data_IF_696083331066
#
_entry.id   IF_696083331066
#
_cell.length_a   1.000
_cell.length_b   1.000
_cell.length_c   1.000
_cell.angle_alpha   90.00
_cell.angle_beta   90.00
_cell.angle_gamma   90.00
#
_symmetry.space_group_name_H-M   'P 1'
#
loop_
_entity.id
_entity.type
_entity.pdbx_description
1 polymer ?
#
# COMPACT_ATOMS: atom_id res chain seq x y z
N UNK A 1 -16.77 6.51 19.54
CA UNK A 1 -17.45 5.83 18.35
C UNK A 1 -17.90 6.75 17.05
N UNK A 2 -18.96 7.56 17.05
CA UNK A 2 -19.23 8.50 16.46
C UNK A 2 -18.09 9.20 15.40
N UNK A 3 -16.90 9.97 16.02
CA UNK A 3 -16.12 10.77 15.27
C UNK A 3 -15.53 10.06 14.23
N UNK A 4 -15.11 8.54 14.25
CA UNK A 4 -14.21 7.98 13.27
C UNK A 4 -14.89 7.88 12.16
N UNK A 5 -16.34 7.74 12.61
CA UNK A 5 -17.11 7.34 10.42
C UNK A 5 -17.66 8.65 10.22
N UNK A 6 -17.80 9.71 10.84
CA UNK A 6 -17.91 10.95 10.37
C UNK A 6 -16.71 11.84 9.39
N UNK A 7 -15.27 11.27 9.53
CA UNK A 7 -14.08 11.40 9.08
C UNK A 7 -13.62 10.80 7.72
N UNK A 8 -14.59 9.22 7.88
CA UNK A 8 -14.18 8.31 6.67
C UNK A 8 -15.49 9.02 5.75
N UNK A 9 -16.39 9.11 5.73
CA UNK A 9 -17.50 9.70 4.80
C UNK A 9 -16.81 11.06 4.75
N UNK A 10 -15.93 12.11 5.18
CA UNK A 10 -15.81 12.98 4.67
C UNK A 10 -14.86 12.72 3.38
N UNK A 11 -14.06 11.75 4.16
CA UNK A 11 -12.71 11.61 3.06
C UNK A 11 -13.45 10.65 1.77
N UNK A 12 -14.49 9.92 1.88
CA UNK A 12 -14.98 8.94 0.43
C UNK A 12 -15.60 10.26 -0.12
N UNK A 13 -16.32 11.33 0.80
CA UNK A 13 -17.01 12.23 0.00
C UNK A 13 -16.07 12.95 -0.98
N UNK A 14 -14.83 13.62 -0.40
CA UNK A 14 -14.08 14.28 -1.01
C UNK A 14 -13.18 13.69 -2.03
N UNK A 15 -12.79 12.53 -2.13
CA UNK A 15 -12.14 11.92 -3.07
C UNK A 15 -13.38 11.53 -4.57
N UNK A 16 -14.46 11.53 -3.86
CA UNK A 16 -15.29 11.09 -5.03
C UNK A 16 -15.89 12.60 -6.19
N UNK A 17 -16.05 13.48 -5.11
CA UNK A 17 -16.01 14.86 -5.38
C UNK A 17 -14.93 15.53 -6.22
N UNK A 18 -13.22 15.28 -6.18
CA UNK A 18 -12.25 15.35 -6.68
C UNK A 18 -12.15 14.29 -7.81
N UNK A 19 -12.86 13.29 -8.30
CA UNK A 19 -13.29 12.26 -9.13
C UNK A 19 -13.87 13.34 -10.33
N UNK A 20 -14.88 13.52 -9.64
CA UNK A 20 -16.18 14.25 -10.66
C UNK A 20 -15.71 15.28 -10.92
N UNK A 21 -14.81 16.27 -10.32
CA UNK A 21 -14.61 17.68 -11.00
C UNK A 21 -13.09 17.71 -11.55
N UNK A 22 -12.38 16.49 -11.65
CA UNK A 22 -11.55 16.19 -12.50
C UNK A 22 -12.06 15.53 -14.04
N UNK A 23 -12.66 15.00 -13.73
CA UNK A 23 -13.71 14.64 -15.23
C UNK A 23 -14.07 15.50 -15.88
N UNK A 24 -14.90 16.52 -15.13
CA UNK A 24 -15.38 17.42 -16.09
C UNK A 24 -14.70 18.53 -16.53
N UNK A 25 -13.59 18.99 -15.63
CA UNK A 25 -12.24 20.10 -16.10
C UNK A 25 -11.51 19.32 -17.40
N UNK A 26 -11.59 17.59 -17.02
CA UNK A 26 -10.70 16.50 -18.33
C UNK A 26 -11.39 16.99 -19.48
N UNK A 27 -13.06 16.93 -19.58
CA UNK A 27 -14.23 17.04 -20.50
C UNK A 27 -13.79 18.30 -21.15
N UNK A 28 -13.36 19.50 -20.34
CA UNK A 28 -14.13 20.78 -20.80
C UNK A 28 -12.96 20.81 -21.41
N UNK A 29 -11.59 21.04 -21.23
CA UNK A 29 -10.59 20.70 -21.80
C UNK A 29 -9.79 20.22 -22.63
N UNK A 30 -10.44 19.28 -22.96
CA UNK A 30 -9.81 18.44 -23.54
C UNK A 30 -8.45 17.46 -23.24
N UNK A 31 -7.78 17.64 -21.52
CA UNK A 31 -7.19 16.84 -21.25
C UNK A 31 -7.17 15.46 -21.03
N UNK A 32 -6.56 14.67 -21.57
CA UNK A 32 -6.56 13.18 -21.37
C UNK A 32 -4.84 12.78 -20.63
N UNK A 33 -4.92 12.58 -19.58
CA UNK A 33 -3.73 12.06 -18.96
C UNK A 33 -3.54 10.38 -18.89
N UNK A 34 -2.69 9.86 -19.90
CA UNK A 34 -2.47 8.62 -20.75
C UNK A 34 -2.59 7.88 -18.90
N UNK A 35 -2.80 7.05 -18.49
CA UNK A 35 -2.89 6.14 -17.16
C UNK A 35 -2.66 6.83 -15.69
N UNK A 36 -3.55 8.12 -15.83
CA UNK A 36 -3.25 8.68 -14.50
C UNK A 36 -4.07 8.25 -13.34
N UNK A 37 -4.80 6.43 -13.94
CA UNK A 37 -5.46 5.72 -12.60
C UNK A 37 -4.25 5.16 -11.88
N UNK A 38 -2.85 5.12 -12.67
CA UNK A 38 -1.82 4.37 -12.61
C UNK A 38 -1.19 5.16 -11.75
N UNK A 39 -1.23 6.49 -12.03
CA UNK A 39 -0.23 7.32 -11.67
C UNK A 39 -1.06 7.94 -10.20
N UNK A 40 -2.04 8.25 -10.23
CA UNK A 40 -2.57 8.41 -8.55
C UNK A 40 -1.95 7.64 -7.60
N UNK A 41 -2.34 5.64 -7.94
CA UNK A 41 -2.20 5.17 -7.14
C UNK A 41 -1.14 4.78 -7.22
N UNK A 42 -0.06 5.23 -7.93
CA UNK A 42 1.22 4.56 -7.72
C UNK A 42 2.25 5.45 -6.58
N UNK A 43 1.71 7.12 -6.81
CA UNK A 43 2.01 8.22 -5.80
C UNK A 43 1.75 7.81 -4.65
N UNK A 44 0.09 7.03 -4.55
CA UNK A 44 -0.36 6.76 -2.78
C UNK A 44 0.12 5.44 -2.28
N UNK A 45 0.64 4.51 -3.02
CA UNK A 45 1.88 3.62 -2.85
C UNK A 45 3.07 4.09 -2.13
N UNK A 46 3.65 5.34 -2.59
CA UNK A 46 4.28 6.06 -2.36
C UNK A 46 4.52 6.23 -0.52
N UNK A 47 3.55 7.11 -1.05
CA UNK A 47 3.41 7.49 0.71
C UNK A 47 2.52 6.77 1.54
N UNK A 48 2.13 5.57 1.58
CA UNK A 48 1.46 4.74 2.32
C UNK A 48 2.85 3.88 2.76
N UNK A 49 3.44 3.26 1.66
CA UNK A 49 4.41 2.70 1.86
C UNK A 49 5.87 3.18 3.17
N UNK A 50 6.00 4.41 2.79
CA UNK A 50 6.51 5.41 3.31
C UNK A 50 6.17 5.11 4.76
N UNK A 51 5.14 5.64 5.23
CA UNK A 51 4.22 5.42 6.27
C UNK A 51 4.29 4.20 6.88
N UNK A 52 3.88 3.24 6.09
CA UNK A 52 4.58 1.89 7.13
C UNK A 52 5.71 1.34 7.78
N UNK A 53 6.83 1.73 6.66
CA UNK A 53 7.75 1.32 7.24
C UNK A 53 8.93 2.17 8.44
N UNK A 54 8.40 3.70 8.35
CA UNK A 54 8.96 4.72 8.74
C UNK A 54 8.02 5.47 9.97
N UNK A 55 6.44 5.54 9.52
CA UNK A 55 5.98 6.42 10.15
C UNK A 55 4.67 6.27 10.07
N UNK A 56 4.17 4.94 10.83
CA UNK A 56 2.47 3.98 10.99
C UNK A 56 1.74 4.65 11.91
N UNK A 57 2.18 5.67 12.56
CA UNK A 57 0.93 6.67 12.47
C UNK A 57 0.26 7.58 12.05
N UNK A 58 0.92 7.88 11.19
CA UNK A 58 -0.02 8.23 9.84
C UNK A 58 -0.84 7.79 9.13
N UNK A 59 -0.91 6.58 9.17
CA UNK A 59 -1.99 5.76 8.72
C UNK A 59 -3.16 4.76 9.48
N UNK A 60 -4.26 4.52 9.23
CA UNK A 60 -5.37 4.40 10.31
C UNK A 60 -4.56 2.37 10.82
N UNK A 61 -4.76 2.42 12.17
CA UNK A 61 -3.99 0.93 12.26
C UNK A 61 -5.00 0.02 11.75
N UNK A 62 -6.27 -0.03 11.53
CA UNK A 62 -6.55 -1.56 10.48
C UNK A 62 -5.66 -1.83 9.02
N UNK A 63 -5.43 -0.53 8.80
CA UNK A 63 -4.99 -0.32 7.44
C UNK A 63 -3.37 -0.91 7.43
N UNK A 64 -2.72 -0.49 8.44
CA UNK A 64 -1.07 -1.20 9.17
C UNK A 64 -1.23 -2.37 9.09
N UNK A 65 -2.54 -3.15 10.24
CA UNK A 65 -2.17 -4.58 10.51
C UNK A 65 -2.55 -5.58 8.77
N UNK A 66 -3.41 -4.52 8.27
CA UNK A 66 -3.92 -5.54 6.69
C UNK A 66 -2.51 -4.84 5.86
N UNK A 67 -1.75 -4.26 5.88
CA UNK A 67 -0.60 -4.21 4.76
C UNK A 67 0.67 -5.23 5.54
N UNK A 68 0.91 -5.29 7.30
CA UNK A 68 1.38 -6.32 7.65
C UNK A 68 1.37 -7.75 7.07
N UNK A 69 -0.13 -7.90 7.17
CA UNK A 69 -0.77 -9.42 7.11
C UNK A 69 -0.24 -9.55 5.43
N UNK A 70 -0.49 -8.79 4.71
CA UNK A 70 -0.34 -9.23 3.14
C UNK A 70 1.35 -8.93 2.86
N UNK A 71 2.08 -8.29 3.41
CA UNK A 71 3.92 -8.31 3.09
C UNK A 71 4.23 -9.89 3.63
N UNK A 72 3.39 -10.42 4.68
CA UNK A 72 3.86 -11.77 4.81
C UNK A 72 5.50 -11.67 4.86
N UNK A 73 5.81 -10.98 6.13
CA UNK A 73 7.27 -10.39 6.63
C UNK A 73 6.94 -10.75 8.15
N UNK A 74 8.00 -11.13 8.73
CA UNK A 74 7.57 -10.54 10.46
C UNK A 74 7.00 -9.44 10.46
N UNK A 75 6.61 -8.98 11.36
CA UNK A 75 6.27 -7.85 12.60
C UNK A 75 7.46 -7.39 12.92
N UNK A 76 8.34 -7.88 13.85
CA UNK A 76 9.54 -7.35 13.88
C UNK A 76 10.64 -7.12 13.43
N UNK A 77 10.61 -7.36 12.02
CA UNK A 77 11.39 -7.11 11.07
C UNK A 77 11.07 -5.51 10.64
N UNK A 78 9.66 -4.96 10.89
CA UNK A 78 9.77 -4.20 10.52
C UNK A 78 9.75 -3.15 11.47
N UNK A 79 10.02 -3.15 12.69
CA UNK A 79 10.08 -2.67 13.86
C UNK A 79 11.22 -2.40 14.35
N UNK A 80 12.01 -3.57 13.94
CA UNK A 80 13.09 -3.19 14.09
C UNK A 80 14.39 -2.44 12.93
N UNK A 81 13.75 -2.54 11.96
CA UNK A 81 13.93 -1.65 10.49
C UNK A 81 13.76 -0.27 10.70
N UNK A 82 12.57 0.07 11.66
CA UNK A 82 12.04 1.43 11.72
C UNK A 82 13.03 2.12 12.95
N UNK A 83 13.37 1.24 14.01
CA UNK A 83 14.45 1.70 15.06
C UNK A 83 15.78 1.99 14.09
N UNK A 84 16.15 1.31 14.17
CA UNK A 84 17.83 1.18 13.07
C UNK A 84 17.76 2.57 12.44
N UNK A 85 16.48 2.73 11.18
CA UNK A 85 16.48 4.10 10.77
C UNK A 85 16.41 5.19 11.29
N UNK A 86 15.51 5.07 12.59
CA UNK A 86 15.09 6.90 13.42
C UNK A 86 16.25 6.96 14.19
N UNK A 87 16.57 5.87 15.44
CA UNK A 87 17.56 6.07 16.44
C UNK A 87 19.23 5.15 15.94
N UNK A 88 19.51 4.50 14.86
CA UNK A 88 20.57 4.02 15.02
C UNK A 88 20.50 2.44 15.47
N UNK A 89 19.51 1.91 16.57
CA UNK A 89 19.09 1.21 17.67
C UNK A 89 18.10 0.11 17.64
N UNK A 90 18.41 -1.16 17.90
CA UNK A 90 17.06 -1.95 18.08
C UNK A 90 17.17 -2.51 19.58
N UNK A 91 16.22 -3.38 19.58
CA UNK A 91 15.65 -3.89 20.44
C UNK A 91 15.92 -5.64 20.85
N UNK A 92 16.58 -5.81 21.32
CA UNK A 92 17.22 -7.65 21.02
C UNK A 92 16.30 -8.50 20.96
N UNK A 93 15.34 -8.21 21.70
CA UNK A 93 14.05 -9.01 22.33
C UNK A 93 13.30 -9.26 20.98
N UNK A 94 13.51 -8.27 19.86
CA UNK A 94 12.77 -8.33 18.69
C UNK A 94 13.66 -9.15 17.69
N UNK A 95 14.51 -9.15 17.78
CA UNK A 95 15.90 -9.95 16.54
C UNK A 95 15.63 -11.35 17.67
N UNK A 96 16.06 -11.46 18.84
CA UNK A 96 15.84 -12.91 19.21
C UNK A 96 14.24 -13.68 18.71
N UNK A 97 13.42 -12.64 18.87
CA UNK A 97 11.82 -13.39 18.07
C UNK A 97 11.62 -14.07 17.01
N UNK A 98 12.60 -12.76 15.50
CA UNK A 98 12.56 -13.35 14.52
C UNK A 98 14.04 -14.58 14.47
N UNK A 99 14.42 -14.38 15.39
CA UNK A 99 15.62 -15.78 15.11
C UNK A 99 15.16 -16.97 15.68
N UNK A 100 14.06 -17.05 16.76
CA UNK A 100 14.11 -17.81 17.21
C UNK A 100 12.34 -18.91 16.64
N UNK A 101 12.23 -18.38 15.25
CA UNK A 101 11.04 -18.52 14.49
C UNK A 101 11.12 -20.19 14.14
N UNK A 102 10.35 -20.92 13.92
CA UNK A 102 10.18 -22.17 13.40
C UNK A 102 10.83 -22.43 11.89
N UNK A 103 10.32 -21.32 11.49
CA UNK A 103 10.41 -21.22 10.01
C UNK A 103 12.01 -20.60 9.42
N UNK A 104 12.89 -19.91 10.18
CA UNK A 104 14.13 -19.48 10.73
C UNK A 104 15.00 -20.50 10.28
N UNK A 105 15.93 -20.17 9.16
CA UNK A 105 16.92 -21.07 8.41
C UNK A 105 18.14 -20.92 9.74
N UNK A 106 19.01 -21.95 9.58
CA UNK A 106 20.24 -22.31 10.43
C UNK A 106 20.85 -21.05 10.05
N UNK A 107 21.36 -20.67 8.50
CA UNK A 107 22.66 -20.03 8.13
C UNK A 107 22.12 -18.57 8.86
N UNK A 108 20.61 -18.24 8.54
CA UNK A 108 20.00 -16.57 9.01
C UNK A 108 19.87 -16.68 10.25
N UNK A 109 20.12 -17.68 11.20
CA UNK A 109 20.07 -17.70 12.54
C UNK A 109 21.39 -17.44 13.07
N UNK A 110 22.31 -17.92 12.60
CA UNK A 110 23.47 -17.68 13.12
C UNK A 110 24.19 -16.23 12.40
N UNK A 111 23.70 -15.64 11.63
CA UNK A 111 24.14 -14.54 10.98
C UNK A 111 23.15 -13.19 12.35
N UNK A 112 21.86 -13.45 12.17
CA UNK A 112 21.45 -12.86 13.73
C UNK A 112 21.87 -12.98 14.74
N UNK A 113 22.29 -14.08 14.90
CA UNK A 113 23.06 -14.42 16.06
C UNK A 113 24.37 -13.71 16.31
N UNK A 114 24.64 -13.59 15.49
CA UNK A 114 26.25 -12.51 15.69
C UNK A 114 26.15 -10.83 15.53
N UNK A 115 25.22 -10.75 14.65
CA UNK A 115 24.65 -9.18 15.15
C UNK A 115 24.00 -8.99 15.94
N UNK A 116 23.40 -9.83 16.88
CA UNK A 116 23.41 -9.86 18.18
C UNK A 116 24.17 -9.59 18.95
N UNK A 117 25.08 -10.28 19.21
CA UNK A 117 25.78 -10.46 19.80
C UNK A 117 27.18 -9.28 19.68
N UNK A 118 27.55 -8.74 18.42
CA UNK A 118 27.93 -7.53 18.24
C UNK A 118 27.26 -6.61 18.80
N UNK A 119 26.00 -6.12 18.80
CA UNK A 119 25.08 -5.59 19.78
C UNK A 119 25.45 -5.18 20.91
N UNK A 120 25.69 -6.59 21.45
CA UNK A 120 25.81 -6.76 23.07
C UNK A 120 27.09 -6.08 23.78
N UNK A 121 28.08 -6.81 22.66
CA UNK A 121 29.58 -6.68 23.03
C UNK A 121 30.02 -4.92 23.02
N UNK A 122 29.95 -5.16 21.76
CA UNK A 122 30.47 -3.48 21.37
C UNK A 122 29.52 -2.64 21.40
N UNK A 123 28.26 -2.56 21.07
CA UNK A 123 27.12 -1.63 20.91
C UNK A 123 27.01 -1.44 19.66
N UNK A 124 27.60 -2.13 18.40
CA UNK A 124 27.30 -1.74 17.08
C UNK A 124 26.15 -2.81 16.54
N UNK A 125 24.86 -1.95 16.52
CA UNK A 125 23.75 -2.50 15.64
C UNK A 125 23.72 -2.88 14.19
N UNK A 126 24.96 -2.38 13.95
CA UNK A 126 25.39 -2.64 12.30
C UNK A 126 24.85 -1.07 11.37
N UNK A 127 24.46 -1.74 10.30
CA UNK A 127 23.54 -0.65 9.05
C UNK A 127 22.42 -0.38 9.88
N UNK A 128 22.29 0.78 8.80
CA UNK A 128 20.61 1.67 9.59
C UNK A 128 19.23 0.83 9.42
N UNK A 129 19.43 -0.18 8.80
CA UNK A 129 18.28 -0.71 7.91
C UNK A 129 18.38 -2.52 8.71
N UNK A 130 17.11 -2.87 8.61
CA UNK A 130 16.84 -4.63 9.33
C UNK A 130 17.83 -5.26 7.87
N UNK A 131 18.71 -6.59 8.38
CA UNK A 131 19.16 -7.25 7.82
C UNK A 131 18.20 -8.17 7.20
N UNK A 132 18.45 -8.36 5.73
CA UNK A 132 17.49 -9.51 4.79
C UNK A 132 17.08 -10.91 5.54
N UNK A 133 18.76 -11.43 6.33
CA UNK A 133 18.15 -12.50 6.57
C UNK A 133 17.01 -12.19 8.12
N UNK A 134 16.78 -11.01 8.35
CA UNK A 134 15.63 -10.84 9.49
C UNK A 134 14.34 -10.80 8.41
N UNK A 135 14.03 -9.90 7.28
CA UNK A 135 12.99 -9.83 6.30
C UNK A 135 12.43 -10.83 5.97
N UNK A 136 13.06 -12.06 5.82
CA UNK A 136 13.08 -13.28 5.13
C UNK A 136 13.93 -14.03 5.66
N UNK A 137 13.32 -14.61 7.29
CA UNK A 137 14.70 -15.83 7.86
C UNK A 137 13.76 -17.35 7.64
N UNK A 138 13.13 -17.41 6.40
CA UNK A 138 12.92 -18.65 6.08
C UNK A 138 13.11 -19.66 4.92
N UNK A 139 14.58 -18.12 4.55
CA UNK A 139 14.95 -18.54 2.69
C UNK A 139 16.32 -17.70 2.86
N UNK A 140 17.36 -18.24 2.63
CA UNK A 140 18.90 -17.53 2.34
C UNK A 140 19.27 -16.97 0.88
N UNK A 141 17.94 -17.31 -0.08
CA UNK A 141 18.31 -16.55 -1.19
C UNK A 141 17.22 -15.09 -1.39
N UNK A 142 18.15 -13.81 -1.40
CA UNK A 142 16.91 -12.92 -1.81
C UNK A 142 17.06 -12.66 -2.72
N UNK A 143 17.11 -13.31 -4.15
CA UNK A 143 16.64 -13.44 -5.42
C UNK A 143 15.81 -13.93 -5.74
N UNK A 144 15.06 -15.03 -4.84
CA UNK A 144 14.13 -16.33 -4.76
C UNK A 144 13.10 -15.75 -3.73
N UNK A 145 13.33 -14.76 -3.47
CA UNK A 145 12.40 -13.81 -2.15
C UNK A 145 11.35 -13.85 -2.76
N UNK A 146 11.02 -12.64 -3.31
CA UNK A 146 10.07 -12.03 -4.26
C UNK A 146 9.30 -13.28 -4.84
N UNK A 147 9.24 -14.01 -5.61
CA UNK A 147 9.24 -15.00 -6.14
C UNK A 147 7.92 -16.03 -5.02
N UNK A 148 9.11 -16.19 -4.28
CA UNK A 148 8.24 -17.08 -3.23
C UNK A 148 7.40 -16.19 -2.64
N UNK A 149 7.63 -14.70 -2.15
CA UNK A 149 6.12 -14.17 -1.36
C UNK A 149 5.22 -14.12 -2.62
N UNK A 150 5.82 -13.32 -3.57
CA UNK A 150 4.31 -13.71 -4.70
C UNK A 150 3.37 -15.23 -4.73
N UNK A 151 4.14 -16.41 -4.94
CA UNK A 151 3.07 -17.32 -4.71
C UNK A 151 2.18 -17.15 -3.19
N UNK A 152 2.96 -16.83 -2.50
CA UNK A 152 2.30 -17.16 -1.05
C UNK A 152 1.32 -15.77 -0.93
N UNK A 153 1.58 -14.79 -1.34
CA UNK A 153 0.48 -13.75 -1.48
C UNK A 153 -0.33 -14.41 -2.11
N UNK A 154 -0.06 -14.61 -3.56
CA UNK A 154 -1.31 -15.05 -4.86
C UNK A 154 -2.70 -16.46 -4.02
N UNK A 155 -1.77 -17.09 -3.15
CA UNK A 155 -2.29 -18.51 -2.87
C UNK A 155 -3.06 -17.70 -1.21
N UNK A 156 -2.72 -17.09 -1.01
CA UNK A 156 -3.79 -16.50 0.46
C UNK A 156 -4.86 -15.74 -0.07
N UNK A 157 -4.67 -14.58 -0.97
CA UNK A 157 -5.69 -13.63 -1.82
C UNK A 157 -6.83 -14.33 -2.90
N UNK A 158 -6.07 -15.66 -3.56
CA UNK A 158 -7.25 -16.36 -4.11
C UNK A 158 -8.15 -16.73 -3.71
N UNK A 159 -8.51 -16.95 -2.47
CA UNK A 159 -10.42 -17.66 -1.70
C UNK A 159 -10.54 -16.04 -1.95
N UNK A 160 -10.24 -15.16 -1.45
CA UNK A 160 -10.86 -13.75 -1.00
C UNK A 160 -11.18 -12.95 -2.16
N UNK A 161 -10.47 -12.80 -2.79
CA UNK A 161 -10.95 -12.52 -4.55
C UNK A 161 -11.99 -13.82 -5.34
N UNK A 162 -11.69 -14.62 -5.20
CA UNK A 162 -12.63 -15.74 -5.52
C UNK A 162 -14.20 -15.39 -5.04
N UNK A 163 -14.31 -15.38 -3.92
CA UNK A 163 -15.07 -15.04 -3.24
C UNK A 163 -16.03 -13.31 -3.49
N UNK A 164 -15.09 -12.46 -3.83
CA UNK A 164 -15.86 -11.46 -4.37
C UNK A 164 -15.86 -11.39 -5.77
N UNK A 165 -15.20 -11.99 -6.76
CA UNK A 165 -15.77 -12.10 -8.11
C UNK A 165 -16.86 -13.19 -8.31
N UNK A 166 -17.07 -14.39 -7.62
CA UNK A 166 -18.07 -15.47 -7.33
C UNK A 166 -19.24 -14.44 -6.92
N UNK A 167 -19.35 -13.89 -5.58
CA UNK A 167 -20.41 -14.47 -4.76
C UNK A 167 -21.51 -13.08 -5.50
N UNK A 168 -21.48 -12.39 -6.31
CA UNK A 168 -21.95 -11.20 -6.88
C UNK A 168 -22.96 -11.40 -8.39
N UNK A 169 -21.77 -12.92 -8.97
CA UNK A 169 -22.49 -13.42 -10.11
C UNK A 169 -23.19 -14.52 -9.71
N UNK A 170 -22.76 -14.85 -8.81
CA UNK A 170 -24.39 -15.80 -8.20
C UNK A 170 -25.46 -15.23 -7.74
N UNK A 171 -25.23 -14.02 -7.06
CA UNK A 171 -26.67 -13.40 -6.09
C UNK A 171 -27.31 -12.56 -7.41
N UNK A 172 -26.53 -11.75 -7.86
CA UNK A 172 -27.88 -11.13 -8.85
C UNK A 172 -28.14 -11.65 -10.32
N UNK A 173 -27.16 -12.42 -10.63
CA UNK A 173 -27.12 -13.32 -11.88
C UNK A 173 -27.49 -14.60 -11.97
N UNK A 174 -28.30 -14.75 -11.10
CA UNK A 174 -28.68 -16.76 -10.89
C UNK A 174 -29.03 -17.35 -12.38
N UNK A 175 -30.06 -16.70 -13.05
CA UNK A 175 -30.35 -17.02 -14.19
C UNK A 175 -29.33 -17.39 -15.16
N UNK A 176 -28.67 -16.47 -14.94
CA UNK A 176 -27.22 -16.71 -16.63
C UNK A 176 -26.50 -17.57 -15.82
N UNK A 177 -25.99 -17.94 -14.24
CA UNK A 177 -25.04 -18.73 -13.82
C UNK A 177 -25.37 -20.32 -14.03
N UNK A 178 -27.11 -20.55 -13.85
CA UNK A 178 -27.25 -21.77 -14.65
C UNK A 178 -27.62 -21.88 -15.73
N UNK A 179 -27.96 -21.10 -16.80
CA UNK A 179 -27.72 -21.23 -17.86
C UNK A 179 -26.15 -21.75 -18.61
N UNK A 180 -25.45 -21.04 -17.39
CA UNK A 180 -23.88 -20.60 -18.66
C UNK A 180 -23.07 -20.90 -17.28
N UNK A 181 -22.94 -22.05 -16.94
CA UNK A 181 -21.77 -22.11 -15.57
C UNK A 181 -20.46 -21.78 -16.09
N UNK A 182 -20.09 -22.34 -17.11
CA UNK A 182 -18.48 -22.32 -17.33
C UNK A 182 -18.08 -20.76 -17.55
N UNK A 183 -18.96 -20.46 -18.46
CA UNK A 183 -18.51 -19.03 -18.94
C UNK A 183 -18.46 -18.13 -18.16
N UNK A 184 -19.42 -18.25 -17.05
CA UNK A 184 -19.21 -17.42 -15.84
C UNK A 184 -18.52 -17.80 -14.64
N UNK A 185 -18.14 -18.57 -14.64
CA UNK A 185 -16.99 -19.62 -13.90
C UNK A 185 -15.39 -19.14 -14.71
N UNK A 186 -15.00 -19.34 -15.62
CA UNK A 186 -13.84 -19.11 -16.31
C UNK A 186 -13.50 -17.56 -16.22
N UNK A 187 -14.67 -16.63 -16.42
CA UNK A 187 -14.46 -15.19 -16.48
C UNK A 187 -14.27 -14.64 -14.66
N UNK A 188 -15.27 -15.55 -13.41
CA UNK A 188 -14.74 -15.00 -12.34
C UNK A 188 -13.28 -15.88 -11.69
N UNK A 189 -12.92 -16.79 -12.43
CA UNK A 189 -11.31 -17.42 -12.24
C UNK A 189 -10.68 -16.66 -12.59
N UNK A 190 -10.86 -16.11 -13.89
CA UNK A 190 -10.00 -14.92 -14.74
C UNK A 190 -9.79 -13.40 -13.43
N UNK A 191 -10.70 -13.24 -13.37
CA UNK A 191 -11.11 -12.19 -12.61
C UNK A 191 -9.94 -11.89 -11.18
N UNK A 192 -10.18 -13.13 -10.65
CA UNK A 192 -9.57 -13.90 -9.15
C UNK A 192 -8.42 -13.82 -9.37
N UNK A 193 -7.70 -14.65 -10.48
CA UNK A 193 -6.54 -15.12 -10.79
C UNK A 193 -5.78 -13.74 -10.87
N UNK A 194 -6.71 -12.78 -11.97
CA UNK A 194 -5.81 -11.21 -12.42
C UNK A 194 -5.49 -10.46 -11.02
N UNK A 195 -6.94 -10.33 -10.29
CA UNK A 195 -6.40 -9.11 -8.98
C UNK A 195 -5.59 -10.14 -7.98
N UNK A 196 -5.46 -11.34 -7.91
CA UNK A 196 -4.71 -12.04 -7.06
C UNK A 196 -3.05 -12.22 -7.26
N UNK A 197 -2.75 -11.87 -9.21
CA UNK A 197 -1.65 -11.86 -9.50
C UNK A 197 -1.18 -10.10 -8.99
N UNK A 198 -1.82 -9.33 -9.01
CA UNK A 198 -1.40 -8.08 -9.19
C UNK A 198 -1.25 -7.47 -7.32
N UNK A 199 -2.21 -8.01 -6.60
CA UNK A 199 -1.51 -7.84 -5.32
C UNK A 199 -0.08 -8.67 -5.23
N UNK A 200 -0.01 -10.00 -5.72
CA UNK A 200 1.25 -10.85 -5.25
C UNK A 200 2.48 -9.93 -6.11
N UNK A 201 2.19 -9.48 -7.15
CA UNK A 201 3.09 -8.35 -7.89
C UNK A 201 3.58 -7.55 -7.04
N UNK A 202 2.95 -6.62 -6.64
CA UNK A 202 2.79 -5.47 -5.88
C UNK A 202 4.24 -5.99 -4.16
N UNK A 203 3.54 -7.03 -3.63
CA UNK A 203 4.35 -6.98 -2.66
C UNK A 203 5.75 -7.55 -3.34
N UNK A 204 6.06 -8.33 -4.31
CA UNK A 204 7.11 -8.85 -5.22
C UNK A 204 8.08 -7.92 -5.41
N UNK A 205 7.31 -6.83 -5.95
CA UNK A 205 8.30 -5.62 -6.44
C UNK A 205 9.04 -5.07 -5.26
N UNK A 206 8.26 -4.90 -4.42
CA UNK A 206 8.24 -3.95 -2.99
C UNK A 206 9.41 -4.84 -2.47
N UNK A 207 9.55 -6.06 -2.34
CA UNK A 207 10.20 -6.34 -1.57
C UNK A 207 11.88 -7.04 -2.30
N UNK A 208 11.52 -7.07 -3.44
CA UNK A 208 12.62 -6.81 -4.61
C UNK A 208 13.43 -5.58 -4.76
N UNK A 209 12.82 -4.49 -4.80
CA UNK A 209 13.22 -3.25 -4.43
C UNK A 209 14.02 -3.21 -2.94
N UNK A 210 13.48 -3.79 -2.24
CA UNK A 210 14.39 -2.97 -0.75
C UNK A 210 15.60 -4.37 -0.32
N UNK A 211 14.84 -5.73 -0.69
CA UNK A 211 16.47 -6.47 -0.49
C UNK A 211 17.56 -6.17 -1.21
N UNK A 212 17.46 -5.55 -2.98
CA UNK A 212 17.93 -4.98 -4.06
C UNK A 212 18.97 -3.87 -2.95
N UNK A 213 18.27 -2.64 -2.61
CA UNK A 213 18.54 -1.37 -2.04
C UNK A 213 19.88 -1.52 -0.98
N UNK A 214 18.83 -2.43 -0.30
CA UNK A 214 19.52 -3.16 1.45
C UNK A 214 21.35 -3.86 0.64
N UNK A 215 20.71 -4.63 0.15
CA UNK A 215 22.06 -5.54 -0.41
C UNK A 215 23.31 -4.44 -1.41
N UNK A 216 22.89 -3.96 -2.06
CA UNK A 216 23.77 -2.57 -3.11
C UNK A 216 24.52 -1.81 -1.91
N UNK A 217 23.33 -1.30 -0.79
CA UNK A 217 24.20 -0.80 0.07
C UNK A 217 24.97 -1.04 1.16
N UNK A 218 24.98 -2.46 1.36
CA UNK A 218 25.71 -3.45 2.01
C UNK A 218 27.45 -3.19 1.03
N UNK A 219 27.01 -3.67 -0.18
CA UNK A 219 28.24 -4.18 -0.86
C UNK A 219 29.43 -2.61 -1.06
N UNK A 220 28.19 -1.99 -1.17
CA UNK A 220 28.95 -0.21 -1.44
C UNK A 220 29.31 0.40 0.04
N UNK A 221 29.12 -0.48 1.12
CA UNK A 221 29.84 -0.22 2.07
C UNK A 221 31.36 -0.46 2.33
N UNK A 222 31.58 -1.70 1.69
CA UNK A 222 32.92 -2.52 1.52
C UNK A 222 33.65 -1.82 0.53
N UNK A 223 33.16 -0.90 -0.03
CA UNK A 223 33.92 0.07 -1.28
C UNK A 223 34.09 1.16 -0.84
N UNK A 224 34.84 1.76 -0.42
CA UNK A 224 35.56 3.37 0.59
C UNK A 224 35.01 4.29 -0.83
N UNK A 225 34.91 4.48 -1.88
CA UNK A 225 34.75 5.06 -3.01
C UNK A 225 33.38 5.85 -2.61
N UNK A 226 32.01 5.49 -2.26
CA UNK A 226 30.99 5.61 -2.61
C UNK A 226 30.13 5.73 -1.72
N UNK A 227 30.57 6.56 -0.92
CA UNK A 227 29.99 6.70 0.66
C UNK A 227 28.61 7.88 0.30
N UNK A 228 28.67 8.77 -0.65
CA UNK A 228 27.77 9.32 -1.18
C UNK A 228 26.61 8.78 -2.04
N UNK A 229 26.98 8.00 -2.51
CA UNK A 229 25.75 6.79 -3.28
C UNK A 229 25.61 6.34 -2.25
N UNK A 230 25.86 5.47 -1.34
CA UNK A 230 25.30 4.77 -0.59
C UNK A 230 24.57 5.24 0.27
N UNK A 231 24.75 7.06 0.47
CA UNK A 231 23.83 7.41 1.67
C UNK A 231 22.80 7.92 0.46
N UNK A 232 22.66 8.04 -0.50
CA UNK A 232 21.07 8.26 -1.34
C UNK A 232 20.19 6.88 -1.37
N UNK A 233 21.19 5.52 -1.35
CA UNK A 233 20.49 4.50 -2.01
C UNK A 233 19.81 4.26 -0.46
N UNK A 234 20.43 5.01 1.10
CA UNK A 234 19.82 4.38 2.32
C UNK A 234 18.80 5.89 2.74
N UNK A 235 18.72 6.56 1.62
CA UNK A 235 17.48 8.21 2.25
C UNK A 235 15.99 7.74 2.34
N UNK A 236 15.48 8.76 2.72
CA UNK A 236 14.15 8.52 2.92
C UNK A 236 13.36 8.64 2.30
N UNK A 237 14.00 9.05 0.68
CA UNK A 237 12.87 9.09 -0.94
C UNK A 237 12.96 7.83 -0.78
N UNK A 238 13.76 6.85 -0.72
CA UNK A 238 13.78 5.63 -1.78
C UNK A 238 12.70 4.93 -1.12
N UNK A 239 12.19 4.93 0.47
CA UNK A 239 10.68 4.14 0.62
C UNK A 239 10.11 4.96 -0.21
N UNK A 240 9.62 6.17 -0.32
CA UNK A 240 8.96 6.64 -2.17
C UNK A 240 8.82 5.86 -3.25
N UNK A 241 10.10 5.98 -3.66
CA UNK A 241 10.42 5.26 -5.06
C UNK A 241 10.14 3.83 -4.92
N UNK A 242 10.45 2.87 -3.94
CA UNK A 242 9.78 1.91 -3.29
C UNK A 242 8.28 1.44 -3.44
N UNK A 243 7.81 2.71 -3.26
CA UNK A 243 6.41 3.03 -2.80
C UNK A 243 5.30 3.06 -4.85
N UNK A 244 6.73 3.84 -5.07
CA UNK A 244 5.92 4.20 -6.79
C UNK A 244 5.92 2.93 -7.38
N UNK A 245 7.34 2.13 -7.42
CA UNK A 245 7.18 1.00 -7.93
C UNK A 245 7.03 0.10 -7.99
N UNK A 246 6.34 0.32 -6.93
CA UNK A 246 5.21 -1.50 -6.37
C UNK A 246 3.75 -0.76 -7.24
N UNK A 247 2.97 0.75 -7.16
CA UNK A 247 2.32 0.81 -7.88
C UNK A 247 2.25 0.46 -9.75
N UNK A 248 3.44 0.03 -10.45
CA UNK A 248 3.07 -0.50 -11.29
C UNK A 248 2.39 -1.18 -11.50
N UNK A 249 2.23 -2.59 -10.63
CA UNK A 249 1.77 -3.53 -10.18
C UNK A 249 0.06 -3.34 -11.11
N UNK A 250 -0.44 -2.29 -11.01
CA UNK A 250 -1.88 -2.01 -11.18
C UNK A 250 -2.16 -2.62 -12.64
N UNK A 251 -0.98 -2.45 -13.42
CA UNK A 251 -1.10 -2.87 -14.94
C UNK A 251 -1.48 -4.18 -14.96
N UNK A 252 -1.22 -5.20 -13.72
CA UNK A 252 -1.95 -6.46 -13.94
C UNK A 252 -3.38 -6.54 -13.55
N UNK A 253 -4.03 -5.54 -13.17
CA UNK A 253 -5.15 -5.88 -12.63
C UNK A 253 -5.88 -4.91 -14.05
N UNK A 254 -6.93 -5.31 -14.46
CA UNK A 254 -8.11 -4.60 -15.05
C UNK A 254 -9.01 -3.55 -15.50
N UNK A 255 -8.37 -2.58 -16.36
CA UNK A 255 -8.72 -1.14 -17.03
C UNK A 255 -9.68 -0.68 -16.01
N UNK A 256 -10.64 -1.55 -15.94
CA UNK A 256 -12.21 -0.92 -15.37
C UNK A 256 -12.24 -1.33 -13.67
N UNK A 257 -11.34 -1.74 -13.41
CA UNK A 257 -11.06 -2.11 -11.63
C UNK A 257 -9.97 -0.83 -11.17
N UNK A 258 -9.30 -0.46 -12.06
CA UNK A 258 -7.79 0.39 -11.69
C UNK A 258 -8.30 1.19 -10.64
N UNK A 259 -9.24 2.41 -11.90
CA UNK A 259 -9.75 3.73 -11.14
C UNK A 259 -10.57 3.42 -9.47
N UNK A 260 -11.17 2.30 -9.17
CA UNK A 260 -11.59 2.27 -8.15
C UNK A 260 -10.79 1.78 -7.18
N UNK A 261 -9.53 0.59 -7.76
CA UNK A 261 -8.39 0.58 -6.77
C UNK A 261 -7.83 1.65 -6.47
N UNK A 262 -7.45 2.89 -7.47
CA UNK A 262 -7.08 4.06 -7.01
C UNK A 262 -7.60 5.19 -5.90
N UNK A 263 -9.02 5.34 -6.39
CA UNK A 263 -9.65 5.82 -5.32
C UNK A 263 -9.85 5.45 -4.12
N UNK A 264 -9.71 4.28 -3.90
CA UNK A 264 -9.62 3.61 -2.58
C UNK A 264 -8.78 3.62 -2.08
N UNK A 265 -7.37 3.95 -2.21
CA UNK A 265 -6.36 4.45 -1.80
C UNK A 265 -6.01 5.33 -1.51
N UNK A 266 -6.91 6.22 -2.25
CA UNK A 266 -6.39 7.79 -2.67
C UNK A 266 -6.60 8.40 -0.64
N UNK A 267 -7.82 8.15 -0.28
CA UNK A 267 -7.89 8.78 1.05
C UNK A 267 -6.88 8.50 2.21
N UNK A 268 -6.64 7.45 1.83
CA UNK A 268 -4.82 6.87 2.74
C UNK A 268 -4.05 7.05 2.25
N UNK A 269 -3.49 7.61 1.53
CA UNK A 269 -2.45 8.30 1.18
C UNK A 269 -2.29 9.66 1.31
N UNK A 270 -3.55 10.58 0.90
CA UNK A 270 -3.85 11.89 1.22
C UNK A 270 -3.83 12.25 2.84
N UNK A 271 -4.58 11.30 3.53
CA UNK A 271 -4.74 11.60 5.33
C UNK A 271 -3.20 11.26 5.68
N UNK A 272 -2.28 10.46 4.76
CA UNK A 272 -0.86 10.22 5.90
C UNK A 272 -0.22 11.54 5.48
N UNK A 273 0.03 12.04 3.88
CA UNK A 273 0.49 13.04 3.50
C UNK A 273 0.20 14.07 4.55
N UNK A 274 -0.95 14.45 4.57
CA UNK A 274 -1.39 15.47 5.74
C UNK A 274 -1.17 15.41 6.67
N UNK A 275 -1.45 14.40 7.62
CA UNK A 275 -0.33 14.36 8.91
C UNK A 275 0.98 14.60 8.87
N UNK A 276 2.02 14.24 8.38
CA UNK A 276 3.28 14.53 7.86
C UNK A 276 3.57 15.85 7.74
N UNK A 277 2.62 16.24 6.75
CA UNK A 277 2.76 18.00 6.62
C UNK A 277 2.48 18.85 7.58
N UNK A 278 1.22 18.50 8.71
CA UNK A 278 1.26 19.01 9.74
C UNK A 278 1.88 18.60 10.65
N UNK A 279 2.80 17.89 10.85
CA UNK A 279 3.75 17.38 11.75
C UNK A 279 5.21 18.02 11.03
N UNK A 280 5.00 18.53 10.14
CA UNK A 280 6.21 19.32 9.33
C UNK A 280 6.03 20.88 9.71
N UNK A 281 4.74 21.32 10.02
CA UNK A 281 4.56 22.86 10.34
C UNK A 281 4.00 23.11 8.59
N UNK A 282 4.00 22.63 7.71
CA UNK A 282 3.24 22.72 6.70
C UNK A 282 1.80 22.90 6.58
N UNK A 283 1.15 22.53 7.27
CA UNK A 283 -0.35 22.65 7.08
C UNK A 283 -0.93 23.13 8.40
N UNK A 284 -1.72 24.20 8.08
CA UNK A 284 -2.52 25.02 8.69
C UNK A 284 -3.20 23.83 10.38
N UNK A 285 -2.99 24.46 11.35
CA UNK A 285 -4.07 24.19 12.11
C UNK A 285 -5.28 23.76 12.62
N UNK A 286 -5.85 23.13 11.84
CA UNK A 286 -7.59 22.81 11.33
C UNK A 286 -8.48 22.91 12.51
N UNK A 287 -8.03 22.53 13.81
CA UNK A 287 -8.35 22.02 14.90
C UNK A 287 -9.15 20.83 15.09
N UNK A 288 -10.55 21.30 15.49
CA UNK A 288 -11.72 20.29 16.08
C UNK A 288 -12.50 20.25 14.71
N UNK A 289 -12.33 21.54 13.38
CA UNK A 289 -13.32 21.52 12.30
C UNK A 289 -12.62 21.22 10.86
N UNK A 290 -12.18 20.60 11.34
CA UNK A 290 -11.18 20.35 9.67
C UNK A 290 -12.06 18.85 9.28
N UNK A 291 -12.57 18.26 9.80
CA UNK A 291 -13.20 17.02 9.31
C UNK A 291 -14.55 17.61 8.93
N UNK A 292 -15.27 18.76 9.31
CA UNK A 292 -16.39 19.40 8.89
C UNK A 292 -16.07 20.41 7.96
N UNK A 293 -15.30 20.71 7.56
CA UNK A 293 -14.48 21.71 6.47
C UNK A 293 -14.39 20.65 5.29
N UNK A 294 -13.93 19.03 5.39
CA UNK A 294 -13.32 18.67 4.28
C UNK A 294 -14.62 17.81 4.22
N UNK A 295 -15.63 17.79 4.48
CA UNK A 295 -16.81 17.06 4.09
C UNK A 295 -17.36 17.57 3.84
N UNK A 296 -17.73 19.30 4.04
CA UNK A 296 -18.24 20.25 3.15
C UNK A 296 -17.55 20.80 2.08
N UNK A 297 -16.52 20.88 1.55
CA UNK A 297 -15.54 20.55 0.40
C UNK A 297 -16.09 19.56 -0.27
N UNK A 298 -15.72 18.40 -0.01
CA UNK A 298 -16.07 17.15 -0.73
C UNK A 298 -17.80 17.16 -1.62
N UNK A 299 -18.46 17.47 -0.20
CA UNK A 299 -19.92 17.29 -0.29
C UNK A 299 -20.29 18.15 -1.91
N UNK A 300 -19.53 19.83 -1.71
CA UNK A 300 -20.13 21.24 -2.41
C UNK A 300 -19.31 19.91 -4.01
N UNK A 301 -18.18 19.59 -3.84
CA UNK A 301 -17.52 19.10 -5.21
C UNK A 301 -18.50 18.20 -5.80
N UNK A 302 -19.21 17.38 -4.97
CA UNK A 302 -20.38 16.41 -5.27
C UNK A 302 -21.43 17.32 -6.24
N UNK A 303 -21.90 18.26 -4.91
CA UNK A 303 -22.91 18.76 -5.85
C UNK A 303 -22.49 19.70 -6.74
N UNK A 304 -21.85 20.11 -7.40
CA UNK A 304 -21.34 20.96 -8.49
C UNK A 304 -21.43 19.57 -9.30
N UNK A 305 -20.61 18.66 -9.45
CA UNK A 305 -20.44 17.23 -10.18
C UNK A 305 -22.26 16.88 -10.13
N UNK A 306 -23.15 16.95 -9.89
CA UNK A 306 -24.39 16.73 -9.63
C UNK A 306 -24.83 17.49 -11.15
N UNK A 307 -24.71 18.28 -10.92
CA UNK A 307 -25.56 19.16 -12.54
C UNK A 307 -24.86 18.69 -13.82
N UNK A 308 -23.72 17.73 -13.84
CA UNK A 308 -23.21 17.14 -14.61
C UNK A 308 -22.87 15.60 -14.99
N UNK A 309 -23.91 15.09 -14.35
CA UNK A 309 -24.12 13.58 -13.99
C UNK A 309 -23.10 12.59 -14.44
N UNK A 310 -22.96 12.98 -16.02
CA UNK A 310 -22.07 12.04 -16.95
C UNK A 310 -20.61 12.10 -15.57
N UNK A 311 -20.43 13.08 -15.51
CA UNK A 311 -18.41 13.04 -14.80
C UNK A 311 -18.36 12.01 -13.78
N UNK A 312 -20.04 11.37 -12.55
CA UNK A 312 -19.75 10.97 -11.93
C UNK A 312 -19.73 9.65 -11.88
N UNK A 313 -18.67 8.73 -10.84
CA UNK A 313 -19.40 7.69 -10.45
C UNK A 313 -20.36 6.88 -10.54
N UNK A 314 -20.53 5.61 -11.34
CA UNK A 314 -22.14 5.21 -11.62
C UNK A 314 -22.67 4.65 -10.10
N UNK A 315 -22.27 4.61 -8.60
CA UNK A 315 -22.18 4.33 -7.93
C UNK A 315 -22.84 4.92 -7.39
N UNK A 316 -22.13 6.38 -6.91
CA UNK A 316 -22.16 7.32 -6.48
C UNK A 316 -23.46 8.29 -6.74
N UNK A 317 -23.69 8.14 -8.70
CA UNK A 317 -24.69 8.68 -9.34
C UNK A 317 -26.05 8.53 -8.74
N UNK A 318 -26.27 6.92 -8.41
CA UNK A 318 -27.27 6.08 -8.14
C UNK A 318 -27.77 6.19 -6.98
N UNK A 319 -26.75 6.79 -6.03
CA UNK A 319 -26.77 6.75 -4.14
C UNK A 319 -27.56 8.50 -4.21
N UNK A 320 -26.72 9.30 -5.42
CA UNK A 320 -27.41 10.91 -5.38
C UNK A 320 -28.77 10.80 -5.90
N UNK A 321 -29.07 9.95 -6.92
CA UNK A 321 -30.26 9.93 -7.41
C UNK A 321 -31.43 9.34 -6.53
N UNK A 322 -31.04 8.49 -5.66
CA UNK A 322 -31.84 8.04 -4.28
C UNK A 322 -32.24 9.15 -2.99
N UNK A 323 -31.37 9.92 -3.39
CA UNK A 323 -31.28 11.05 -1.86
C UNK A 323 -31.57 12.39 -2.21
N UNK A 324 -31.17 13.17 -3.65
CA UNK A 324 -31.41 14.01 -3.64
C UNK A 324 -32.44 14.08 -5.12
N UNK A 325 -32.61 12.93 -5.48
CA UNK A 325 -34.24 12.89 -6.48
C UNK A 325 -33.51 13.16 -7.65
N UNK A 326 -33.88 12.88 -9.06
CA UNK A 326 -33.81 13.10 -10.24
C UNK A 326 -33.91 14.54 -10.74
N UNK A 327 -32.91 14.98 -11.11
CA UNK A 327 -32.81 16.16 -11.97
C UNK A 327 -33.67 16.09 -13.40
#
# INVERSE_FOLDING_TARGET
EKRTRGMVIAQQMFVRGLQGTYNAFSTNNNISIPHGDVMVFSLCCAQIMYAFLLRPDTIPQSYNAWIQTASRVPLQSVIIHRSLFRNGVFDPANLQTVMNRKTTTAANATKLFERLSLAATTGDYGGPFVPCDAVHPWMDSCVLAPVDRFASVFRWMFPIYGALHLVPAVMFKRKTFFEKPWEMLGRAAWGTVRSSAFLGTFVAIYQAFFCTNHNLATYLANHRSTLKLRQLIISRPMYWIGGLLSGLSLFVEAKRRRGELAMYVLPKGLESAWVMARGKGYAFGTGNFGESLLCAIGMGMVMVSFNHPEHLSGLVRRVLYQLVGPN
#
